data_IF_714096934106
#
_entry.id   IF_714096934106
#
_cell.length_a   1.000
_cell.length_b   1.000
_cell.length_c   1.000
_cell.angle_alpha   90.00
_cell.angle_beta   90.00
_cell.angle_gamma   90.00
#
_symmetry.space_group_name_H-M   'P 1'
#
loop_
_entity.id
_entity.type
_entity.pdbx_description
1 polymer ?
#
# COMPACT_ATOMS: atom_id res chain seq x y z
N UNK A 1 17.51 11.67 -18.75
CA UNK A 1 17.43 12.85 -18.30
C UNK A 1 17.24 14.14 -18.37
N UNK A 2 17.28 14.77 -19.45
CA UNK A 2 15.76 15.68 -19.36
C UNK A 2 14.58 15.14 -19.41
N UNK A 3 13.99 14.24 -19.63
CA UNK A 3 12.38 14.13 -19.73
C UNK A 3 12.13 14.11 -18.25
N UNK A 4 12.88 13.21 -17.29
CA UNK A 4 12.89 13.18 -16.15
C UNK A 4 12.47 14.86 -15.31
N UNK A 5 13.50 15.34 -15.70
CA UNK A 5 13.64 17.02 -15.26
C UNK A 5 12.54 17.89 -15.99
N UNK A 6 11.49 17.42 -16.37
CA UNK A 6 10.63 18.03 -17.37
C UNK A 6 9.27 17.48 -16.48
N UNK A 7 9.06 16.13 -16.19
CA UNK A 7 8.19 15.62 -15.38
C UNK A 7 8.08 16.11 -13.91
N UNK A 8 9.24 16.44 -13.45
CA UNK A 8 9.58 17.22 -12.15
C UNK A 8 9.20 18.61 -12.04
N UNK A 9 9.66 19.45 -13.16
CA UNK A 9 8.98 20.53 -12.74
C UNK A 9 7.33 20.58 -13.45
N UNK A 10 7.19 19.99 -13.95
CA UNK A 10 5.34 19.87 -14.02
C UNK A 10 4.52 19.45 -12.70
N UNK A 11 5.01 18.48 -11.87
CA UNK A 11 4.36 18.08 -10.89
C UNK A 11 4.99 19.36 -9.67
N UNK A 12 5.70 19.51 -9.78
CA UNK A 12 6.13 21.32 -9.01
C UNK A 12 5.24 22.22 -9.27
N UNK A 13 4.65 22.51 -10.34
CA UNK A 13 3.73 23.23 -10.86
C UNK A 13 2.38 22.94 -10.29
N UNK A 14 2.10 21.86 -10.30
CA UNK A 14 0.63 21.09 -9.96
C UNK A 14 0.79 21.38 -8.20
N UNK A 15 2.01 20.64 -7.41
CA UNK A 15 1.98 20.71 -6.08
C UNK A 15 1.22 22.03 -5.86
N UNK A 16 2.04 23.23 -6.60
CA UNK A 16 2.40 24.51 -5.80
C UNK A 16 0.81 25.13 -6.51
N UNK A 17 -0.20 24.68 -7.39
CA UNK A 17 -1.41 25.19 -7.64
C UNK A 17 -1.96 24.57 -6.58
N UNK A 18 -1.97 23.38 -6.24
CA UNK A 18 -2.76 23.05 -5.10
C UNK A 18 -2.24 23.74 -3.41
N UNK A 19 -1.20 23.52 -3.59
CA UNK A 19 -0.96 24.64 -2.02
C UNK A 19 -1.36 26.23 -1.85
N UNK A 20 -1.86 26.64 -2.80
CA UNK A 20 -2.53 27.72 -3.16
C UNK A 20 -4.34 27.63 -2.51
N UNK A 21 -4.75 26.34 -1.88
CA UNK A 21 -5.80 26.45 -1.73
C UNK A 21 -5.59 26.11 0.26
N UNK A 22 -6.10 26.79 0.80
CA UNK A 22 -5.76 26.64 2.68
C UNK A 22 -6.65 25.63 3.18
N UNK A 23 -7.89 25.12 2.06
CA UNK A 23 -9.09 24.16 2.66
C UNK A 23 -8.23 22.78 3.10
N UNK A 24 -7.58 22.18 2.64
CA UNK A 24 -7.15 20.62 3.25
C UNK A 24 -5.44 21.27 3.51
N UNK A 25 -5.30 20.75 4.39
CA UNK A 25 -3.26 20.61 4.65
C UNK A 25 -2.66 19.72 3.60
N UNK A 26 -1.34 20.55 3.63
CA UNK A 26 -0.44 19.71 2.40
C UNK A 26 -0.12 18.35 3.23
N UNK A 27 -0.01 18.39 4.45
CA UNK A 27 0.23 16.93 5.09
C UNK A 27 -1.08 16.05 5.16
N UNK A 28 -1.86 16.15 4.74
CA UNK A 28 -3.70 15.38 5.12
C UNK A 28 -3.24 14.52 3.36
N UNK A 29 -2.76 15.69 2.31
CA UNK A 29 -2.85 15.02 1.18
C UNK A 29 -1.96 14.03 0.70
N UNK A 30 -0.67 14.35 1.71
CA UNK A 30 1.00 13.49 1.45
C UNK A 30 0.30 12.26 2.56
N UNK A 31 -0.01 12.57 3.55
CA UNK A 31 -0.56 11.13 4.72
C UNK A 31 -1.50 9.98 3.95
N UNK A 32 -2.40 10.92 3.24
CA UNK A 32 -3.14 9.68 2.50
C UNK A 32 -2.57 9.18 1.16
N UNK A 33 -1.80 10.19 0.99
CA UNK A 33 -1.07 9.08 -0.01
C UNK A 33 0.06 8.08 0.27
N UNK A 34 0.27 8.32 1.57
CA UNK A 34 1.61 7.17 1.91
C UNK A 34 0.50 6.32 2.57
N UNK A 35 -0.74 6.32 3.27
CA UNK A 35 -1.76 5.44 3.78
C UNK A 35 -2.17 4.71 2.50
N UNK A 36 -2.26 4.81 1.28
CA UNK A 36 -2.69 4.13 0.11
C UNK A 36 -1.05 3.13 -0.42
N UNK A 37 -0.27 3.99 -0.46
CA UNK A 37 1.29 3.01 -0.53
C UNK A 37 1.50 1.96 0.43
N UNK A 38 1.40 2.18 1.42
CA UNK A 38 1.74 1.57 2.74
C UNK A 38 0.53 0.34 3.14
N UNK A 39 -0.69 0.48 2.77
CA UNK A 39 -1.79 -0.45 2.90
C UNK A 39 -1.30 -1.35 1.57
N UNK A 40 -1.27 -0.61 0.16
CA UNK A 40 -0.86 -1.92 -0.88
C UNK A 40 0.28 -2.76 -0.75
N UNK A 41 1.45 -1.88 -0.52
CA UNK A 41 2.73 -2.69 -0.37
C UNK A 41 3.65 -3.44 0.51
N UNK A 42 2.69 -2.73 1.95
CA UNK A 42 3.89 -2.74 2.94
C UNK A 42 3.29 -4.51 3.62
N UNK A 43 2.06 -4.57 3.44
CA UNK A 43 1.46 -6.47 3.16
C UNK A 43 2.35 -7.64 2.39
N UNK A 44 2.38 -7.04 1.44
CA UNK A 44 2.65 -7.61 0.69
C UNK A 44 4.79 -7.66 0.37
N UNK A 45 5.14 -7.05 0.83
CA UNK A 45 6.63 -7.46 1.46
C UNK A 45 6.74 -7.71 2.48
N UNK A 46 5.78 -7.94 3.26
CA UNK A 46 6.06 -8.31 4.81
C UNK A 46 5.81 -9.94 4.59
N UNK A 47 4.66 -10.27 3.61
CA UNK A 47 4.62 -11.40 3.30
C UNK A 47 5.22 -11.95 2.38
N UNK A 48 6.25 -11.54 1.29
CA UNK A 48 7.29 -12.56 0.70
C UNK A 48 8.31 -12.70 1.31
N UNK A 49 8.82 -11.57 2.56
CA UNK A 49 9.79 -12.12 3.05
C UNK A 49 9.77 -13.46 4.27
N UNK A 50 8.42 -13.49 5.00
CA UNK A 50 8.20 -14.07 6.00
C UNK A 50 7.47 -15.29 5.78
N UNK A 51 6.63 -15.31 4.44
CA UNK A 51 5.92 -16.20 4.13
C UNK A 51 6.27 -16.62 2.57
N UNK A 52 6.69 -18.19 3.18
CA UNK A 52 6.96 -18.84 2.07
C UNK A 52 5.85 -19.43 1.00
N UNK A 53 4.67 -19.17 1.31
CA UNK A 53 3.21 -19.56 0.39
C UNK A 53 2.41 -18.44 -0.52
N UNK A 54 3.59 -17.02 0.29
CA UNK A 54 2.96 -15.91 -0.57
C UNK A 54 3.30 -16.02 -2.31
N UNK A 55 2.54 -15.93 -2.98
CA UNK A 55 2.46 -15.80 -4.74
C UNK A 55 2.10 -14.87 -5.00
N UNK A 56 2.32 -14.13 -6.62
CA UNK A 56 2.08 -13.14 -7.23
C UNK A 56 0.24 -12.93 -7.30
N UNK A 57 -0.98 -14.03 -6.93
CA UNK A 57 -1.66 -13.43 -7.10
C UNK A 57 -2.28 -12.91 -6.00
N UNK A 58 -2.15 -13.53 -4.83
CA UNK A 58 -2.14 -13.06 -3.59
C UNK A 58 -1.61 -11.53 -3.20
N UNK A 59 -0.43 -11.39 -3.79
CA UNK A 59 0.43 -9.81 -3.44
C UNK A 59 -0.49 -9.15 -4.82
N UNK A 60 -1.33 -9.19 -5.81
CA UNK A 60 -1.96 -8.98 -6.38
C UNK A 60 -3.45 -7.92 -5.92
N UNK A 61 -4.27 -9.18 -5.21
CA UNK A 61 -5.37 -8.42 -4.83
C UNK A 61 -5.44 -8.23 -3.92
N UNK A 62 -4.19 -8.44 -2.65
CA UNK A 62 -3.85 -7.62 -1.25
C UNK A 62 -3.63 -6.23 -2.07
N UNK A 63 -2.50 -5.70 -3.18
CA UNK A 63 -2.42 -4.55 -3.52
C UNK A 63 -3.68 -4.11 -3.61
N UNK A 64 -4.84 -4.25 -4.65
CA UNK A 64 -5.77 -4.12 -5.08
C UNK A 64 -6.60 -3.41 -3.60
N UNK A 65 -7.23 -4.54 -2.82
CA UNK A 65 -7.78 -4.33 -1.51
C UNK A 65 -7.55 -3.43 -1.01
N UNK A 66 -5.96 -2.89 -0.66
CA UNK A 66 -5.13 -1.96 0.56
C UNK A 66 -5.78 -0.89 -0.25
N UNK A 67 -5.48 -0.68 -1.71
CA UNK A 67 -5.68 0.89 -2.10
C UNK A 67 -7.00 1.17 -2.29
N UNK A 68 -8.11 0.12 -2.32
CA UNK A 68 -9.13 0.31 -2.54
C UNK A 68 -10.14 0.34 -1.12
N UNK A 69 -9.53 -0.31 -0.03
CA UNK A 69 -9.79 0.18 1.57
C UNK A 69 -9.77 1.77 1.78
N UNK A 70 -8.49 2.05 1.28
CA UNK A 70 -7.83 3.40 2.07
C UNK A 70 -8.76 4.52 1.09
N UNK A 71 -9.21 3.68 0.11
CA UNK A 71 -9.47 5.13 -0.78
C UNK A 71 -10.83 5.33 0.07
N UNK A 72 -11.90 4.20 0.08
CA UNK A 72 -13.39 4.01 0.68
C UNK A 72 -13.01 4.79 1.86
N UNK A 73 -12.29 4.08 3.11
CA UNK A 73 -11.79 4.75 4.25
C UNK A 73 -11.67 6.09 4.77
N UNK A 74 -11.03 6.99 3.79
CA UNK A 74 -11.02 8.27 3.44
C UNK A 74 -11.99 9.21 3.16
N UNK A 75 -12.70 8.50 2.20
CA UNK A 75 -13.99 9.41 1.14
C UNK A 75 -15.33 8.84 2.20
N UNK A 76 -15.29 7.88 3.47
CA UNK A 76 -16.79 7.92 4.10
C UNK A 76 -16.22 7.75 5.37
N UNK A 77 -15.49 7.31 6.00
CA UNK A 77 -15.09 7.15 7.43
C UNK A 77 -13.92 8.46 7.89
N UNK A 78 -13.50 9.04 7.48
CA UNK A 78 -12.46 9.84 8.09
C UNK A 78 -13.11 11.69 8.16
N UNK A 79 -12.94 12.12 9.02
CA UNK A 79 -13.42 13.47 9.41
C UNK A 79 -12.53 14.84 7.83
N UNK A 80 -11.33 14.17 7.92
CA UNK A 80 -10.13 14.38 7.22
C UNK A 80 -10.62 14.14 5.76
N UNK A 81 -11.51 13.42 5.29
CA UNK A 81 -11.96 13.45 3.84
C UNK A 81 -10.91 14.16 2.67
N UNK A 82 -10.28 13.73 2.33
CA UNK A 82 -10.01 14.37 0.71
C UNK A 82 -10.68 14.75 -0.40
N UNK A 83 -11.87 14.57 -0.39
CA UNK A 83 -13.09 14.31 -0.82
C UNK A 83 -14.15 14.88 -0.36
N UNK A 84 -14.20 15.57 0.80
CA UNK A 84 -15.13 16.14 1.15
C UNK A 84 -16.61 15.45 1.68
N UNK A 85 -16.37 14.27 1.29
CA UNK A 85 -17.73 13.16 2.23
C UNK A 85 -17.07 12.50 3.31
N UNK A 86 -18.33 12.75 3.97
CA UNK A 86 -18.05 11.97 5.42
C UNK A 86 -19.50 11.54 5.96
N UNK A 87 -19.44 10.29 5.85
CA UNK A 87 -20.46 9.73 6.85
C UNK A 87 -20.38 9.46 8.25
N UNK A 88 -19.00 9.21 8.40
CA UNK A 88 -18.86 8.75 9.67
C UNK A 88 -17.07 9.15 10.40
N UNK A 89 -17.21 9.50 11.47
CA UNK A 89 -15.87 9.91 11.64
C UNK A 89 -15.52 8.62 12.71
N UNK A 90 -14.08 7.61 12.38
CA UNK A 90 -13.43 6.91 12.69
C UNK A 90 -12.00 7.35 13.77
N UNK A 91 -12.10 8.31 13.68
CA UNK A 91 -10.20 9.22 14.08
C UNK A 91 -9.71 7.84 13.58
N UNK A 92 -9.52 7.11 13.00
CA UNK A 92 -8.27 5.94 12.59
C UNK A 92 -7.73 6.12 11.18
N UNK A 93 -6.67 6.28 11.69
CA UNK A 93 -5.96 6.58 10.40
C UNK A 93 -6.09 5.71 9.25
N UNK A 94 -6.55 5.64 8.25
CA UNK A 94 -7.37 4.85 6.94
C UNK A 94 -6.03 3.79 6.23
N UNK A 95 -4.79 4.08 6.52
CA UNK A 95 -3.27 3.18 6.51
C UNK A 95 -3.86 1.57 7.87
N UNK A 96 -4.39 1.89 8.50
CA UNK A 96 -4.61 0.85 9.65
C UNK A 96 -5.45 -0.15 9.08
N UNK A 97 -6.52 -0.21 8.55
CA UNK A 97 -7.68 -0.77 7.72
C UNK A 97 -7.10 -1.28 6.42
N UNK A 98 -6.60 -0.46 5.47
CA UNK A 98 -5.99 -0.76 4.29
C UNK A 98 -4.89 -1.76 4.50
N UNK A 99 -4.16 -1.58 5.38
CA UNK A 99 -3.58 -2.86 5.87
C UNK A 99 -3.58 -4.52 6.38
N UNK A 100 -4.89 -4.03 7.17
CA UNK A 100 -5.34 -5.44 7.68
C UNK A 100 -5.91 -6.26 6.30
N UNK A 101 -7.16 -5.37 5.98
CA UNK A 101 -7.78 -5.91 4.70
C UNK A 101 -6.89 -6.33 3.19
N UNK A 102 -6.00 -5.93 3.39
CA UNK A 102 -4.78 -6.21 2.30
C UNK A 102 -4.06 -7.46 2.75
N UNK A 103 -3.66 -7.57 4.15
CA UNK A 103 -2.94 -8.83 4.55
C UNK A 103 -4.02 -9.82 4.35
N UNK A 104 -4.88 -9.89 4.76
CA UNK A 104 -6.74 -10.57 4.76
C UNK A 104 -6.79 -11.54 3.26
N UNK A 105 -6.23 -10.63 2.62
CA UNK A 105 -6.75 -10.44 1.09
C UNK A 105 -5.37 -11.83 0.62
N UNK A 106 -4.10 -11.12 0.77
CA UNK A 106 -2.51 -11.45 0.46
C UNK A 106 -2.99 -13.18 0.50
N UNK A 107 -3.57 -13.36 2.02
CA UNK A 107 -3.45 -14.86 2.64
C UNK A 107 -4.44 -15.70 2.08
N UNK A 108 -5.79 -15.15 1.92
CA UNK A 108 -6.61 -15.85 1.62
C UNK A 108 -6.47 -16.41 -0.34
N UNK A 109 -6.11 -14.92 -0.91
CA UNK A 109 -6.03 -15.59 -2.34
C UNK A 109 -4.73 -16.13 -2.44
N UNK A 110 -3.94 -16.34 -1.72
CA UNK A 110 -2.27 -17.27 -2.23
C UNK A 110 -2.99 -18.40 -1.55
N UNK A 111 -3.43 -18.28 -0.85
CA UNK A 111 -4.03 -19.85 -0.51
C UNK A 111 -5.20 -20.52 -1.11
N UNK A 112 -6.05 -19.76 -2.07
CA UNK A 112 -6.89 -20.20 -2.88
C UNK A 112 -6.36 -20.33 -4.46
N UNK A 113 -5.44 -19.77 -4.83
CA UNK A 113 -4.26 -19.62 -5.82
C UNK A 113 -3.28 -20.91 -5.96
N UNK A 114 -2.41 -21.22 -6.95
CA UNK A 114 -1.35 -22.46 -7.40
C UNK A 114 0.02 -22.02 -6.62
N UNK A 115 0.20 -22.68 -6.15
CA UNK A 115 1.59 -21.96 -5.25
C UNK A 115 3.21 -22.09 -6.06
N UNK A 116 3.65 -20.91 -5.40
CA UNK A 116 5.11 -20.30 -5.82
C UNK A 116 5.14 -21.40 -6.54
N UNK A 117 6.21 -21.48 -7.70
CA UNK A 117 7.03 -22.41 -8.21
C UNK A 117 8.39 -22.85 -8.02
N UNK A 118 8.62 -24.13 -7.55
CA UNK A 118 9.61 -24.84 -7.04
C UNK A 118 11.00 -23.80 -6.39
N UNK A 119 11.05 -23.36 -7.69
CA UNK A 119 12.59 -22.40 -8.19
C UNK A 119 12.37 -21.74 -7.17
N UNK A 120 11.15 -20.56 -7.08
CA UNK A 120 11.14 -19.89 -6.22
C UNK A 120 10.81 -20.12 -4.75
N UNK A 121 10.66 -21.37 -4.17
CA UNK A 121 10.41 -21.82 -3.28
C UNK A 121 12.05 -22.14 -2.48
N UNK A 122 12.83 -22.68 -3.42
CA UNK A 122 13.74 -23.16 -2.94
C UNK A 122 15.18 -21.46 -2.55
N UNK A 123 15.01 -20.75 -3.66
CA UNK A 123 15.23 -19.38 -3.74
C UNK A 123 14.92 -18.93 -1.65
N UNK A 124 13.69 -19.18 -1.58
CA UNK A 124 13.51 -18.44 -0.62
C UNK A 124 14.22 -19.51 0.42
N UNK A 125 14.18 -20.87 0.55
CA UNK A 125 14.65 -21.46 1.85
C UNK A 125 16.05 -21.35 1.50
N UNK A 126 16.84 -21.08 0.36
CA UNK A 126 18.18 -20.46 0.44
C UNK A 126 18.92 -19.21 1.39
N UNK A 127 18.18 -18.23 0.94
CA UNK A 127 18.06 -16.88 1.83
C UNK A 127 17.28 -16.86 3.10
N UNK A 128 16.32 -17.75 3.37
CA UNK A 128 16.41 -18.08 4.68
C UNK A 128 17.33 -18.70 6.02
N UNK A 129 18.10 -19.89 4.86
CA UNK A 129 19.42 -20.58 5.64
C UNK A 129 20.46 -19.22 5.84
N UNK A 130 20.70 -18.64 4.85
CA UNK A 130 21.80 -17.40 5.10
C UNK A 130 21.56 -16.78 6.05
N UNK A 131 20.54 -16.11 5.67
CA UNK A 131 19.74 -14.69 6.97
C UNK A 131 20.52 -15.52 8.57
N UNK A 132 19.68 -16.76 8.86
CA UNK A 132 20.20 -17.24 10.14
C UNK A 132 21.57 -17.68 10.60
N UNK A 133 22.59 -18.13 9.24
CA UNK A 133 23.78 -17.87 9.53
C UNK A 133 24.58 -17.06 10.03
N UNK A 134 23.86 -15.92 9.82
CA UNK A 134 24.59 -14.54 10.22
C UNK A 134 24.79 -14.08 11.31
N UNK A 135 23.94 -14.04 12.57
CA UNK A 135 23.50 -14.25 13.82
C UNK A 135 23.90 -15.20 14.77
#
# INVERSE_FOLDING_TARGET
>A
MWMARAVVVIIAIVAAAIALDPESSIMDLVSFAWAGFGAAFGPVVLLSLYWRRSNGWGALAGMITGFITVIIWNTFLSADSVFGLCAYDTGLYELVPGFLFALIAIIAVSLMTPEPEKEIQDEFDEVAAESKGLF
#
